data_IF_791291927740
#
_entry.id   IF_791291927740
#
_cell.length_a   1.000
_cell.length_b   1.000
_cell.length_c   1.000
_cell.angle_alpha   90.00
_cell.angle_beta   90.00
_cell.angle_gamma   90.00
#
_symmetry.space_group_name_H-M   'P 1'
#
loop_
_entity.id
_entity.type
_entity.pdbx_description
1 polymer ?
#
# COMPACT_ATOMS: atom_id res chain seq x y z
N UNK A 1 13.70 2.45 16.05
CA UNK A 1 14.41 3.31 16.84
C UNK A 1 14.28 4.43 16.50
N UNK A 2 14.00 5.18 17.57
CA UNK A 2 14.47 6.87 17.57
C UNK A 2 15.81 7.24 16.88
N UNK A 3 15.59 8.55 16.52
CA UNK A 3 16.85 8.47 15.73
C UNK A 3 17.92 9.28 16.59
N UNK A 4 17.46 9.95 17.96
CA UNK A 4 18.14 10.05 18.71
C UNK A 4 19.31 9.56 19.41
N UNK A 5 18.95 8.29 19.94
CA UNK A 5 19.97 7.12 20.04
C UNK A 5 20.96 6.64 18.87
N UNK A 6 20.77 7.15 18.03
CA UNK A 6 21.86 6.46 16.54
C UNK A 6 22.81 7.46 16.53
N UNK A 7 24.26 7.17 16.84
CA UNK A 7 25.44 7.22 16.72
C UNK A 7 25.45 7.71 15.24
N UNK A 8 25.63 6.54 14.88
CA UNK A 8 26.03 6.71 13.20
C UNK A 8 25.33 5.02 12.09
N UNK A 9 25.74 5.59 11.04
CA UNK A 9 24.85 4.25 10.13
C UNK A 9 26.34 4.13 9.34
N UNK A 10 26.27 2.85 9.30
CA UNK A 10 27.49 2.22 8.48
C UNK A 10 26.83 1.62 7.03
N UNK A 11 27.04 1.61 6.21
CA UNK A 11 26.45 0.94 4.70
C UNK A 11 27.70 -0.10 3.92
N UNK A 12 27.46 -1.50 4.20
CA UNK A 12 28.63 -2.06 3.30
C UNK A 12 28.07 -2.30 2.31
N UNK A 13 28.45 -2.23 0.87
CA UNK A 13 27.82 -2.06 -0.42
C UNK A 13 28.28 -3.53 -1.24
N UNK A 14 28.95 -4.49 -0.13
CA UNK A 14 28.98 -5.60 -0.47
C UNK A 14 28.08 -6.98 -0.58
N UNK A 15 28.61 -8.21 -0.75
CA UNK A 15 27.93 -9.28 -0.13
C UNK A 15 28.77 -9.61 0.91
N UNK A 16 27.84 -9.65 2.00
CA UNK A 16 28.90 -9.91 3.14
C UNK A 16 28.03 -11.66 4.09
N UNK A 17 27.65 -12.17 3.24
CA UNK A 17 26.50 -12.92 4.27
C UNK A 17 27.45 -14.12 5.30
N UNK A 18 29.19 -14.20 4.57
CA UNK A 18 29.75 -15.25 5.39
C UNK A 18 30.24 -14.38 6.82
N UNK A 19 29.66 -13.44 6.95
CA UNK A 19 29.65 -13.14 8.41
C UNK A 19 28.52 -12.63 8.96
N UNK A 20 27.27 -11.78 8.34
CA UNK A 20 25.90 -11.43 8.61
C UNK A 20 25.03 -12.52 8.10
N UNK A 21 25.02 -13.48 7.70
CA UNK A 21 24.01 -14.53 7.56
C UNK A 21 23.47 -13.88 6.04
N UNK A 22 22.73 -15.34 5.74
CA UNK A 22 22.50 -15.52 3.88
C UNK A 22 21.47 -14.33 3.70
N UNK A 23 21.06 -13.65 3.97
CA UNK A 23 20.52 -12.56 3.75
C UNK A 23 21.37 -10.86 3.38
N UNK A 24 22.12 -11.26 4.05
CA UNK A 24 23.47 -10.12 3.20
C UNK A 24 24.08 -10.72 2.52
N UNK A 25 23.33 -10.68 1.34
CA UNK A 25 23.95 -10.72 -0.37
C UNK A 25 23.85 -9.36 -1.01
N UNK A 26 23.22 -8.67 -0.94
CA UNK A 26 23.11 -7.25 -1.59
C UNK A 26 23.95 -6.38 -1.01
N UNK A 27 24.07 -6.41 0.92
CA UNK A 27 25.15 -5.44 1.22
C UNK A 27 24.73 -5.10 2.83
N UNK A 28 25.21 -4.71 4.31
CA UNK A 28 24.55 -4.41 5.15
C UNK A 28 24.66 -3.26 5.47
N UNK A 29 23.49 -2.82 6.54
CA UNK A 29 23.41 -1.32 6.60
C UNK A 29 23.29 -1.73 8.49
N UNK A 30 24.39 -1.21 9.33
CA UNK A 30 24.45 -1.61 10.44
C UNK A 30 24.59 -0.55 11.12
N UNK A 31 23.44 -0.07 11.87
CA UNK A 31 23.07 0.86 12.89
C UNK A 31 23.81 1.09 13.71
N UNK A 32 24.89 1.91 14.43
CA UNK A 32 25.64 1.87 15.68
C UNK A 32 24.94 3.05 16.72
N UNK A 33 24.41 2.62 17.79
CA UNK A 33 24.24 2.99 18.50
C UNK A 33 25.16 4.12 19.72
N UNK A 34 24.80 5.39 20.21
CA UNK A 34 25.24 5.79 21.55
C UNK A 34 25.66 4.88 22.64
N UNK A 35 26.53 5.03 23.21
CA UNK A 35 27.30 3.74 24.39
C UNK A 35 27.01 4.97 25.29
N UNK A 36 27.33 5.97 25.17
CA UNK A 36 27.86 6.35 26.83
C UNK A 36 27.46 7.86 26.89
N UNK A 37 26.12 7.73 26.30
CA UNK A 37 25.40 9.42 26.33
C UNK A 37 25.02 9.61 28.48
N UNK A 38 25.19 11.03 28.31
CA UNK A 38 24.85 11.96 29.78
C UNK A 38 24.40 12.60 29.38
N UNK A 39 23.49 12.99 30.18
CA UNK A 39 22.68 14.05 29.55
C UNK A 39 21.17 14.06 29.13
N UNK A 40 20.72 15.20 28.40
CA UNK A 40 19.43 15.50 27.81
C UNK A 40 19.36 15.98 26.69
N UNK A 41 19.07 15.73 25.15
CA UNK A 41 18.69 16.04 23.59
C UNK A 41 17.40 16.03 23.77
N UNK A 42 16.93 17.24 22.94
CA UNK A 42 15.61 16.89 22.22
C UNK A 42 15.44 17.85 21.26
N UNK A 43 15.17 16.91 20.09
CA UNK A 43 14.95 17.87 18.79
C UNK A 43 13.34 17.68 18.42
N UNK A 44 13.07 18.49 18.05
CA UNK A 44 11.80 19.14 17.02
C UNK A 44 11.95 19.47 15.39
N UNK A 45 11.11 18.94 15.01
CA UNK A 45 10.85 18.84 13.01
C UNK A 45 9.73 19.36 13.22
N UNK A 46 9.72 20.53 12.23
CA UNK A 46 8.43 21.06 11.62
C UNK A 46 8.31 21.37 10.50
N UNK A 47 8.06 20.33 9.22
CA UNK A 47 7.84 20.87 7.79
C UNK A 47 6.64 20.87 7.35
N UNK A 48 6.90 21.71 6.15
CA UNK A 48 5.19 21.64 5.09
C UNK A 48 5.79 22.04 3.44
N UNK A 49 5.31 21.31 2.66
CA UNK A 49 5.41 21.88 1.59
C UNK A 49 4.29 23.33 0.85
N UNK A 50 4.77 23.84 0.09
CA UNK A 50 5.11 25.26 -0.32
C UNK A 50 3.34 25.55 -1.02
N UNK A 51 2.82 24.27 -1.20
CA UNK A 51 1.64 24.41 -1.19
C UNK A 51 0.47 23.94 -0.33
N UNK A 52 1.09 24.10 0.93
CA UNK A 52 0.45 23.77 2.25
C UNK A 52 -0.39 22.55 2.85
N UNK A 53 0.65 21.79 2.01
CA UNK A 53 -0.08 19.99 2.50
C UNK A 53 0.90 19.59 2.82
N UNK A 54 1.29 18.23 3.04
CA UNK A 54 2.36 16.97 3.73
C UNK A 54 2.82 17.60 4.71
N UNK A 55 2.06 18.35 5.62
CA UNK A 55 2.73 18.80 7.03
C UNK A 55 3.80 17.36 7.47
N UNK A 56 4.77 17.51 7.94
CA UNK A 56 5.27 16.78 8.87
C UNK A 56 5.97 17.11 10.22
N UNK A 57 5.42 16.22 11.44
CA UNK A 57 6.42 16.69 12.34
C UNK A 57 7.13 15.64 12.99
N UNK A 58 8.27 16.05 13.76
CA UNK A 58 9.09 14.86 13.75
C UNK A 58 9.59 15.17 15.36
N UNK A 59 9.61 14.48 16.44
CA UNK A 59 10.09 14.83 17.88
C UNK A 59 10.80 13.97 18.65
N UNK A 60 11.88 14.37 18.58
CA UNK A 60 12.99 12.67 19.97
C UNK A 60 13.26 13.31 20.98
N UNK A 61 13.11 12.73 21.74
CA UNK A 61 14.18 12.78 23.41
C UNK A 61 15.04 12.06 23.43
N UNK A 62 15.54 12.22 24.23
CA UNK A 62 17.18 11.10 24.81
C UNK A 62 17.31 11.66 26.15
N UNK A 63 17.26 10.62 27.04
CA UNK A 63 17.99 10.93 28.34
C UNK A 63 18.89 9.96 28.01
N UNK A 64 19.83 10.45 29.54
CA UNK A 64 21.24 9.28 29.32
C UNK A 64 21.95 9.36 30.86
N UNK A 65 21.85 8.82 31.25
CA UNK A 65 23.05 8.90 32.77
C UNK A 65 23.64 7.73 32.43
N UNK A 66 25.00 7.68 33.49
CA UNK A 66 26.16 7.40 33.65
C UNK A 66 27.08 7.48 34.77
N UNK A 67 27.80 6.35 35.31
CA UNK A 67 28.63 6.42 36.32
C UNK A 67 29.53 5.47 36.48
N UNK A 68 30.92 4.95 37.05
CA UNK A 68 31.95 4.30 36.83
C UNK A 68 31.48 2.78 36.26
N UNK A 69 30.31 2.49 36.87
CA UNK A 69 29.72 1.16 37.07
C UNK A 69 28.27 0.70 36.58
N UNK A 70 28.07 2.24 35.69
CA UNK A 70 26.50 1.48 35.04
C UNK A 70 26.03 2.80 33.74
N UNK A 71 25.63 2.77 32.71
CA UNK A 71 25.07 3.76 32.05
C UNK A 71 23.12 2.89 31.67
N UNK A 72 22.91 4.12 31.38
CA UNK A 72 21.54 4.18 31.13
C UNK A 72 21.07 5.24 29.79
N UNK A 73 20.09 5.12 29.06
CA UNK A 73 19.52 5.77 28.08
C UNK A 73 18.18 5.44 27.74
N UNK A 74 17.37 6.38 27.81
CA UNK A 74 15.65 6.45 27.25
C UNK A 74 15.59 7.32 26.12
N UNK A 75 15.10 6.71 25.18
CA UNK A 75 15.20 7.88 23.86
C UNK A 75 13.26 7.35 23.59
N UNK A 76 12.62 8.94 23.00
CA UNK A 76 11.41 8.28 22.58
C UNK A 76 11.09 8.93 21.60
N UNK A 77 10.80 8.60 20.12
CA UNK A 77 10.68 9.46 18.97
C UNK A 77 8.99 9.41 18.53
N UNK A 78 8.48 10.58 18.15
CA UNK A 78 7.21 10.41 17.09
C UNK A 78 7.41 11.37 16.04
N UNK A 79 6.82 10.61 14.78
CA UNK A 79 6.74 11.20 13.84
C UNK A 79 5.26 11.15 13.23
N UNK A 80 4.82 11.83 12.65
CA UNK A 80 4.05 12.17 11.95
C UNK A 80 3.78 13.08 10.44
N UNK A 81 3.38 12.33 9.38
CA UNK A 81 3.40 12.75 8.02
C UNK A 81 2.32 13.23 7.45
N UNK A 82 1.83 13.89 7.04
CA UNK A 82 0.58 13.89 6.27
C UNK A 82 0.18 13.81 4.85
N UNK A 83 -0.69 13.59 4.02
CA UNK A 83 -0.62 12.74 2.37
C UNK A 83 -0.67 14.10 1.77
N UNK A 84 0.26 13.76 0.50
CA UNK A 84 0.11 14.87 -0.69
C UNK A 84 -0.73 14.15 -1.89
N UNK A 85 -1.53 14.45 -1.92
CA UNK A 85 -1.95 13.89 -3.35
C UNK A 85 -1.44 14.00 -4.65
N UNK A 86 -1.79 13.24 -5.59
CA UNK A 86 -0.81 13.27 -6.86
C UNK A 86 -1.33 13.63 -8.05
N UNK A 87 -2.87 14.54 -7.58
CA UNK A 87 -2.96 15.31 -8.12
C UNK A 87 -2.57 16.84 -8.04
N UNK A 88 -1.85 17.06 -6.84
CA UNK A 88 -1.39 18.35 -6.61
C UNK A 88 -0.18 18.89 -6.96
N UNK A 89 0.36 18.09 -7.50
CA UNK A 89 1.66 18.00 -8.24
C UNK A 89 1.81 17.79 -9.68
N UNK A 90 2.40 18.67 -10.72
CA UNK A 90 2.30 18.49 -12.56
C UNK A 90 3.03 17.18 -12.60
N UNK A 91 3.93 16.96 -11.87
CA UNK A 91 4.92 15.96 -12.15
C UNK A 91 4.11 14.42 -12.26
N UNK A 92 3.15 14.47 -11.39
CA UNK A 92 2.10 13.53 -10.82
C UNK A 92 0.87 13.34 -11.28
N UNK A 93 0.14 14.51 -11.60
CA UNK A 93 -1.29 14.49 -11.74
C UNK A 93 -1.72 14.19 -12.92
N UNK A 94 -0.49 13.11 -13.96
CA UNK A 94 -1.03 12.32 -14.87
C UNK A 94 -0.41 10.85 -14.67
N UNK A 95 -0.96 9.88 -15.33
CA UNK A 95 0.48 8.88 -15.12
C UNK A 95 1.33 8.75 -15.65
N UNK A 96 1.53 9.63 -16.77
CA UNK A 96 2.79 9.60 -17.27
C UNK A 96 3.42 11.04 -17.72
N UNK A 97 4.27 11.55 -17.20
CA UNK A 97 4.34 12.79 -17.14
C UNK A 97 5.27 13.13 -18.27
N UNK A 98 4.61 14.31 -19.04
CA UNK A 98 5.29 14.87 -20.16
C UNK A 98 4.47 14.10 -21.37
N UNK A 99 3.75 13.28 -21.10
CA UNK A 99 3.01 12.89 -22.14
C UNK A 99 2.12 13.33 -22.38
N UNK A 100 1.28 12.97 -23.63
CA UNK A 100 0.02 13.98 -23.94
C UNK A 100 -1.09 13.18 -23.22
N UNK A 101 -2.32 14.61 -23.01
CA UNK A 101 -3.49 14.10 -22.01
C UNK A 101 -4.19 12.91 -23.02
N UNK A 102 -4.19 12.01 -21.79
CA UNK A 102 -4.81 10.76 -21.85
C UNK A 102 -3.70 9.59 -22.37
N UNK A 103 -2.76 9.97 -22.57
CA UNK A 103 -1.95 8.53 -22.83
C UNK A 103 -1.64 8.12 -21.28
N UNK A 104 -1.28 6.43 -21.13
CA UNK A 104 -1.04 6.26 -19.95
C UNK A 104 -2.29 6.68 -18.96
N UNK A 105 -3.14 7.02 -19.18
CA UNK A 105 -4.46 6.68 -18.40
C UNK A 105 -4.87 5.07 -18.32
N UNK A 106 -6.34 5.03 -18.21
CA UNK A 106 -6.95 3.77 -17.37
C UNK A 106 -8.29 3.41 -18.53
N UNK A 107 -8.21 2.47 -19.18
CA UNK A 107 -9.12 1.98 -20.17
C UNK A 107 -10.65 1.46 -19.63
N UNK A 108 -10.70 1.59 -17.88
CA UNK A 108 -11.89 1.85 -17.84
C UNK A 108 -12.30 2.94 -16.63
N UNK A 109 -12.94 3.87 -17.40
CA UNK A 109 -13.46 5.00 -16.87
C UNK A 109 -14.62 5.12 -15.86
N UNK A 110 -14.87 5.93 -15.12
CA UNK A 110 -15.92 6.01 -14.27
C UNK A 110 -17.08 5.51 -14.87
N UNK A 111 -17.86 6.13 -16.02
CA UNK A 111 -18.92 6.17 -17.29
C UNK A 111 -18.64 4.59 -17.95
N UNK A 112 -17.90 3.85 -17.72
CA UNK A 112 -17.24 2.51 -18.62
C UNK A 112 -17.27 2.54 -19.79
N UNK A 113 -16.38 1.65 -20.25
CA UNK A 113 -16.29 1.26 -21.73
C UNK A 113 -17.05 -0.43 -21.91
N UNK A 114 -17.57 -0.67 -22.48
CA UNK A 114 -18.58 -1.80 -23.03
C UNK A 114 -18.04 -2.04 -24.58
N UNK A 115 -18.59 -3.16 -24.81
CA UNK A 115 -18.39 -4.41 -25.84
C UNK A 115 -19.56 -5.52 -25.81
N UNK A 116 -19.96 -5.86 -27.34
CA UNK A 116 -21.34 -6.77 -27.50
C UNK A 116 -20.07 -8.23 -28.30
N UNK A 117 -20.37 -9.20 -28.42
CA UNK A 117 -20.53 -10.19 -29.62
C UNK A 117 -20.86 -10.13 -30.40
N UNK A 118 -20.45 -10.44 -31.39
CA UNK A 118 -21.11 -10.78 -32.72
C UNK A 118 -21.52 -12.36 -32.85
N UNK A 119 -22.31 -12.47 -32.89
CA UNK A 119 -22.41 -14.26 -32.88
C UNK A 119 -21.86 -14.97 -34.37
N UNK A 120 -21.28 -15.86 -34.24
CA UNK A 120 -20.64 -16.34 -35.54
C UNK A 120 -22.14 -16.17 -36.80
N UNK A 121 -21.56 -15.21 -37.93
CA UNK A 121 -22.69 -15.39 -39.26
C UNK A 121 -22.19 -17.04 -39.86
N UNK A 122 -21.76 -17.87 -39.91
CA UNK A 122 -21.39 -19.22 -40.66
C UNK A 122 -20.36 -19.78 -40.09
N UNK A 123 -20.29 -21.40 -40.33
CA UNK A 123 -19.66 -22.24 -40.06
C UNK A 123 -18.00 -21.88 -40.12
N UNK A 124 -17.54 -20.88 -40.85
CA UNK A 124 -16.00 -20.56 -41.38
C UNK A 124 -16.12 -19.25 -40.68
N UNK A 125 -16.86 -18.60 -39.93
CA UNK A 125 -16.25 -17.53 -39.09
C UNK A 125 -15.67 -17.86 -37.53
N UNK A 126 -14.75 -17.67 -37.53
CA UNK A 126 -13.87 -18.22 -36.25
C UNK A 126 -14.10 -17.74 -35.28
N UNK A 127 -15.24 -17.33 -34.77
CA UNK A 127 -15.83 -17.27 -33.31
C UNK A 127 -16.19 -15.62 -33.06
N UNK A 128 -16.78 -15.43 -31.58
CA UNK A 128 -17.11 -13.97 -31.39
C UNK A 128 -16.36 -13.02 -31.88
N UNK A 129 -16.28 -12.01 -32.47
CA UNK A 129 -15.87 -10.47 -32.48
C UNK A 129 -16.53 -9.62 -32.19
N UNK A 130 -16.10 -8.86 -31.28
CA UNK A 130 -16.82 -7.31 -30.92
C UNK A 130 -17.42 -6.51 -32.30
N UNK A 131 -18.80 -6.33 -32.35
CA UNK A 131 -19.59 -5.38 -33.05
C UNK A 131 -20.18 -4.61 -31.93
N UNK A 132 -19.70 -3.29 -32.86
CA UNK A 132 -20.78 -1.99 -32.53
C UNK A 132 -22.08 -2.13 -33.16
N UNK A 133 -22.88 -1.63 -32.33
CA UNK A 133 -24.36 -1.58 -33.22
C UNK A 133 -24.83 -1.20 -34.61
N UNK A 134 -23.62 -0.56 -35.38
CA UNK A 134 -23.48 -0.39 -36.89
C UNK A 134 -22.44 -1.58 -37.56
N UNK A 135 -22.09 -2.49 -37.30
CA UNK A 135 -20.69 -3.40 -37.94
C UNK A 135 -19.69 -2.93 -37.64
N UNK A 136 -19.29 -1.90 -37.60
CA UNK A 136 -18.03 -1.18 -36.78
C UNK A 136 -17.09 -1.86 -35.13
N UNK A 137 -16.32 -2.63 -35.39
CA UNK A 137 -15.80 -3.10 -34.25
C UNK A 137 -14.85 -1.91 -33.44
N UNK A 138 -15.06 -2.60 -31.79
CA UNK A 138 -15.03 -1.49 -30.65
C UNK A 138 -15.49 -1.62 -29.37
N UNK A 139 -15.11 -0.66 -28.67
CA UNK A 139 -15.30 -0.25 -27.37
C UNK A 139 -16.36 0.76 -27.75
N UNK A 140 -17.32 0.87 -26.69
CA UNK A 140 -18.20 1.95 -26.65
C UNK A 140 -17.93 2.71 -25.28
N UNK A 141 -18.54 3.91 -24.99
CA UNK A 141 -18.34 5.43 -23.83
C UNK A 141 -20.17 5.73 -23.74
N UNK A 142 -20.62 5.78 -22.92
CA UNK A 142 -22.22 6.33 -22.19
C UNK A 142 -21.73 7.76 -23.15
N UNK A 143 -22.35 8.27 -23.80
CA UNK A 143 -22.85 9.92 -24.15
C UNK A 143 -23.61 10.70 -22.85
N UNK A 144 -22.48 11.62 -22.73
CA UNK A 144 -23.25 12.37 -20.96
C UNK A 144 -24.17 13.46 -22.02
N UNK A 145 -25.21 13.04 -20.96
CA UNK A 145 -26.20 13.92 -21.06
C UNK A 145 -27.74 13.46 -21.92
N UNK A 146 -27.43 12.75 -22.96
CA UNK A 146 -27.79 11.55 -23.41
C UNK A 146 -28.63 10.54 -23.16
N UNK A 147 -29.94 10.36 -23.11
CA UNK A 147 -30.82 9.50 -22.33
C UNK A 147 -29.85 7.54 -22.95
N UNK A 148 -30.37 7.11 -23.02
CA UNK A 148 -29.16 5.31 -23.39
C UNK A 148 -28.53 5.70 -24.51
N UNK A 149 -27.82 6.87 -24.41
CA UNK A 149 -27.19 6.60 -26.07
C UNK A 149 -25.62 6.28 -25.57
N UNK A 150 -25.19 5.96 -26.18
CA UNK A 150 -23.49 5.12 -26.45
C UNK A 150 -22.98 5.68 -27.79
N UNK A 151 -21.11 6.22 -27.70
CA UNK A 151 -20.92 6.79 -29.11
C UNK A 151 -19.32 5.40 -28.91
N UNK A 152 -18.79 5.17 -30.13
CA UNK A 152 -17.95 4.71 -30.37
C UNK A 152 -16.55 5.07 -28.97
N UNK A 153 -15.44 4.70 -28.40
CA UNK A 153 -14.80 4.90 -28.18
C UNK A 153 -13.80 6.03 -28.29
N UNK A 154 -12.96 6.86 -28.14
CA UNK A 154 -12.10 7.56 -29.25
C UNK A 154 -10.51 7.59 -28.55
N UNK A 155 -10.35 6.15 -28.41
CA UNK A 155 -9.29 6.12 -27.80
C UNK A 155 -8.54 6.64 -26.63
N UNK A 156 -7.32 6.92 -26.58
CA UNK A 156 -6.58 7.90 -25.28
C UNK A 156 -7.35 9.04 -24.88
N UNK A 157 -8.55 9.90 -25.66
CA UNK A 157 -9.20 10.74 -25.21
C UNK A 157 -10.61 10.31 -24.11
N UNK A 158 -10.71 9.19 -24.00
CA UNK A 158 -11.60 8.43 -23.46
C UNK A 158 -11.17 7.53 -22.31
N UNK A 159 -9.68 7.30 -21.67
CA UNK A 159 -8.80 7.05 -20.71
C UNK A 159 -9.14 8.01 -19.85
N UNK A 160 -9.77 7.08 -18.55
CA UNK A 160 -9.53 7.87 -17.68
C UNK A 160 -8.26 7.93 -16.67
N UNK A 161 -7.85 9.46 -16.56
CA UNK A 161 -6.83 9.90 -15.35
C UNK A 161 -6.91 9.34 -14.02
N UNK A 162 -6.62 8.41 -13.66
CA UNK A 162 -6.93 7.99 -12.28
C UNK A 162 -5.72 8.53 -10.99
N UNK A 163 -4.23 9.37 -11.67
CA UNK A 163 -3.01 9.40 -11.06
C UNK A 163 -3.53 10.99 -9.81
N UNK A 164 -4.77 11.58 -10.11
CA UNK A 164 -5.08 12.59 -9.11
C UNK A 164 -5.47 11.66 -7.46
N UNK A 165 -6.26 10.45 -7.82
CA UNK A 165 -6.95 10.04 -6.74
C UNK A 165 -6.09 9.41 -5.82
N UNK A 166 -4.68 9.01 -6.37
CA UNK A 166 -3.51 8.43 -5.23
C UNK A 166 -2.89 9.77 -4.49
N UNK A 167 -2.29 8.51 -3.55
CA UNK A 167 -1.24 9.62 -2.70
C UNK A 167 0.15 9.35 -3.75
N UNK A 168 0.42 10.37 -3.56
CA UNK A 168 1.93 10.72 -3.98
C UNK A 168 2.52 10.44 -3.03
N UNK A 169 2.66 11.37 -1.72
CA UNK A 169 2.98 10.79 -0.07
C UNK A 169 2.13 10.49 0.62
N UNK A 170 2.12 9.12 1.21
CA UNK A 170 1.53 8.33 1.73
C UNK A 170 1.69 9.00 3.48
N UNK A 171 0.45 9.00 3.91
CA UNK A 171 0.33 9.22 5.71
C UNK A 171 0.72 8.48 5.96
N UNK A 172 1.61 8.78 7.35
CA UNK A 172 2.28 7.80 8.52
C UNK A 172 2.23 8.67 9.75
N UNK A 173 2.13 7.44 10.68
CA UNK A 173 2.54 8.18 12.11
C UNK A 173 3.49 6.67 12.79
N UNK A 174 4.30 7.21 13.58
CA UNK A 174 5.05 6.30 14.17
C UNK A 174 5.20 7.13 15.61
N UNK A 175 5.34 6.12 16.91
CA UNK A 175 5.99 6.02 17.69
C UNK A 175 7.01 4.98 18.15
N UNK A 176 8.20 5.46 18.87
CA UNK A 176 9.24 5.01 18.60
C UNK A 176 9.85 5.35 20.41
N UNK A 177 10.16 3.87 21.13
CA UNK A 177 10.81 3.77 22.29
C UNK A 177 11.88 3.20 21.95
N UNK A 178 13.29 3.30 23.17
CA UNK A 178 14.31 2.97 22.80
C UNK A 178 14.52 2.53 24.45
N UNK A 179 15.41 1.91 25.16
CA UNK A 179 15.78 1.85 26.57
C UNK A 179 17.10 1.07 26.17
N UNK A 180 17.94 1.49 26.72
CA UNK A 180 19.45 0.62 26.99
C UNK A 180 20.58 1.03 28.10
N UNK A 181 20.35 -0.34 28.53
CA UNK A 181 21.93 -0.37 29.99
C UNK A 181 22.31 -0.45 30.00
N UNK A 182 23.89 -0.78 30.63
CA UNK A 182 24.75 -1.48 30.79
C UNK A 182 25.32 -1.36 32.08
N UNK A 183 25.59 -2.48 32.98
CA UNK A 183 25.89 -2.41 34.63
C UNK A 183 27.24 -3.65 34.44
N UNK A 184 28.79 -2.86 35.52
CA UNK A 184 29.40 -3.79 35.94
C UNK A 184 29.29 -4.30 36.94
N UNK A 185 28.75 -5.37 37.24
CA UNK A 185 28.96 -6.45 38.17
C UNK A 185 29.90 -6.74 39.20
N UNK A 186 30.72 -7.31 38.21
CA UNK A 186 32.16 -7.58 38.78
C UNK A 186 33.33 -6.34 37.77
N UNK A 187 34.43 -6.76 37.92
CA UNK A 187 35.60 -5.98 36.71
C UNK A 187 35.56 -6.80 35.53
N UNK A 188 34.86 -8.05 35.83
CA UNK A 188 35.27 -9.29 34.81
C UNK A 188 34.02 -9.60 33.99
N UNK A 189 32.74 -9.11 34.89
CA UNK A 189 31.40 -9.44 34.48
C UNK A 189 30.66 -7.87 34.33
N UNK A 190 29.90 -8.39 33.12
CA UNK A 190 29.19 -6.99 33.01
C UNK A 190 28.10 -7.47 32.16
N UNK A 191 26.61 -6.82 32.42
CA UNK A 191 25.33 -6.83 31.70
C UNK A 191 25.11 -5.86 31.16
N UNK A 192 24.50 -6.21 29.93
CA UNK A 192 23.94 -5.12 29.10
C UNK A 192 22.30 -5.57 28.39
N UNK A 193 21.91 -4.49 28.25
CA UNK A 193 20.43 -4.54 28.25
C UNK A 193 19.79 -3.31 26.79
N UNK A 194 19.10 -4.27 25.87
CA UNK A 194 18.69 -3.37 24.88
C UNK A 194 16.91 -3.16 25.04
N UNK A 195 16.05 -2.41 24.88
CA UNK A 195 14.40 -2.79 24.83
C UNK A 195 14.45 -1.89 23.40
N UNK A 196 13.31 -2.04 22.78
CA UNK A 196 12.82 -1.09 21.49
C UNK A 196 10.99 -1.77 21.54
N UNK A 197 10.67 -0.40 21.39
CA UNK A 197 9.07 -0.63 20.69
C UNK A 197 8.63 0.26 19.37
N UNK A 198 8.09 -0.16 18.88
CA UNK A 198 7.75 0.49 17.89
C UNK A 198 6.55 0.62 17.07
N UNK A 199 5.68 1.50 16.77
CA UNK A 199 4.43 1.42 16.18
C UNK A 199 4.18 2.25 15.03
N UNK A 200 3.94 1.90 14.32
CA UNK A 200 3.64 2.61 13.01
C UNK A 200 2.56 2.21 12.24
N UNK A 201 1.31 3.46 11.76
CA UNK A 201 0.17 3.45 11.51
C UNK A 201 0.98 4.08 9.45
N UNK A 202 0.38 3.71 8.60
CA UNK A 202 0.13 3.93 7.51
C UNK A 202 -0.50 3.69 6.72
N UNK A 203 -1.17 4.34 5.76
CA UNK A 203 -2.31 4.41 4.68
C UNK A 203 -1.54 4.49 3.08
N UNK A 204 -2.66 3.75 2.40
CA UNK A 204 -1.98 3.54 0.83
C UNK A 204 -3.53 4.50 0.19
N UNK A 205 -3.56 5.15 -0.56
CA UNK A 205 -4.62 5.53 -1.24
C UNK A 205 -4.10 5.15 -2.57
N UNK A 206 -5.30 4.29 -3.46
CA UNK A 206 -5.06 4.46 -4.78
C UNK A 206 -6.57 4.80 -5.25
N UNK A 207 -6.84 5.15 -6.55
CA UNK A 207 -8.11 5.33 -7.40
C UNK A 207 -8.82 4.31 -7.37
N UNK A 208 -10.37 4.26 -7.42
CA UNK A 208 -10.99 3.56 -6.95
C UNK A 208 -10.93 2.15 -8.13
N UNK A 209 -11.55 0.87 -7.61
CA UNK A 209 -10.79 -0.29 -8.02
C UNK A 209 -11.93 -0.72 -9.63
N UNK A 210 -10.69 -0.96 -10.62
CA UNK A 210 -11.79 -1.49 -12.16
C UNK A 210 -12.64 -2.95 -11.75
N UNK A 211 -13.95 -2.44 -12.28
CA UNK A 211 -14.54 -3.72 -12.54
C UNK A 211 -14.13 -3.75 -14.33
N UNK A 212 -13.84 -5.05 -14.20
CA UNK A 212 -13.27 -5.94 -15.55
C UNK A 212 -14.03 -6.90 -15.81
N UNK A 213 -14.33 -7.02 -16.40
CA UNK A 213 -15.30 -8.26 -16.87
C UNK A 213 -14.83 -8.43 -18.75
N UNK A 214 -13.80 -9.33 -19.36
CA UNK A 214 -13.68 -9.30 -19.93
C UNK A 214 -13.65 -11.01 -20.95
N UNK A 215 -14.96 -11.42 -21.64
CA UNK A 215 -14.88 -12.46 -21.91
C UNK A 215 -14.28 -13.08 -23.46
N UNK A 216 -13.58 -12.41 -23.82
CA UNK A 216 -12.27 -12.85 -24.90
C UNK A 216 -10.72 -13.66 -23.61
N UNK A 217 -11.49 -13.33 -22.42
CA UNK A 217 -10.33 -13.39 -21.48
C UNK A 217 -11.14 -14.89 -20.85
N UNK A 218 -12.34 -15.68 -21.26
CA UNK A 218 -13.19 -16.35 -20.44
C UNK A 218 -13.61 -16.42 -19.07
N UNK A 219 -13.53 -15.15 -19.00
CA UNK A 219 -15.10 -14.73 -17.74
C UNK A 219 -16.25 -14.62 -18.22
N UNK A 220 -16.77 -15.53 -17.33
CA UNK A 220 -18.91 -16.09 -17.55
C UNK A 220 -19.58 -14.83 -17.53
N UNK A 221 -19.23 -13.81 -16.92
CA UNK A 221 -19.79 -12.38 -16.44
C UNK A 221 -19.94 -11.70 -17.89
N UNK A 222 -21.59 -11.49 -17.86
CA UNK A 222 -21.85 -10.69 -18.45
C UNK A 222 -23.27 -9.54 -18.13
N UNK A 223 -23.34 -8.36 -18.81
CA UNK A 223 -24.83 -7.88 -18.39
C UNK A 223 -26.07 -8.25 -19.34
N UNK A 224 -27.02 -9.00 -18.49
CA UNK A 224 -27.55 -9.74 -19.14
C UNK A 224 -28.82 -8.91 -20.01
N UNK A 225 -29.06 -9.29 -21.47
CA UNK A 225 -30.01 -8.84 -21.85
C UNK A 225 -31.65 -8.21 -21.44
N UNK A 226 -31.87 -9.51 -20.34
CA UNK A 226 -33.39 -9.64 -19.56
C UNK A 226 -33.25 -8.19 -18.18
N UNK A 227 -31.65 -7.46 -18.52
CA UNK A 227 -31.82 -6.57 -17.27
C UNK A 227 -32.39 -5.41 -17.64
N UNK A 228 -33.20 -4.94 -16.89
CA UNK A 228 -33.74 -3.72 -17.16
C UNK A 228 -32.92 -2.14 -17.45
N UNK A 229 -32.31 -2.68 -17.05
CA UNK A 229 -30.90 -1.23 -17.15
C UNK A 229 -30.44 -1.54 -18.42
N UNK A 230 -30.42 -2.77 -19.32
CA UNK A 230 -29.86 -2.89 -20.43
C UNK A 230 -30.26 -2.46 -21.45
N UNK A 231 -30.32 -1.02 -22.39
CA UNK A 231 -31.33 -0.84 -23.03
C UNK A 231 -30.97 -1.90 -24.22
N UNK A 232 -30.57 -2.15 -24.56
CA UNK A 232 -29.90 -2.90 -26.25
C UNK A 232 -30.07 -4.31 -25.92
N UNK A 233 -30.69 -4.79 -24.91
CA UNK A 233 -31.83 -6.24 -25.45
C UNK A 233 -30.88 -7.57 -25.94
N UNK A 234 -29.76 -7.40 -25.91
CA UNK A 234 -28.63 -8.28 -25.74
C UNK A 234 -27.55 -8.16 -24.70
N UNK A 235 -27.04 -9.53 -24.35
CA UNK A 235 -25.81 -9.35 -23.48
C UNK A 235 -24.71 -8.05 -23.94
N UNK A 236 -24.22 -7.65 -22.83
CA UNK A 236 -22.81 -6.79 -22.68
C UNK A 236 -21.85 -7.52 -22.19
N UNK A 237 -20.75 -8.29 -23.33
CA UNK A 237 -20.34 -9.25 -23.01
C UNK A 237 -19.03 -9.05 -21.90
N UNK A 238 -18.30 -7.50 -22.40
CA UNK A 238 -17.19 -6.77 -22.17
C UNK A 238 -17.59 -5.94 -21.17
N UNK A 239 -16.86 -5.33 -20.30
CA UNK A 239 -17.25 -4.31 -19.56
C UNK A 239 -15.50 -3.89 -18.67
N UNK A 240 -15.52 -2.81 -18.81
CA UNK A 240 -14.47 -2.00 -18.38
C UNK A 240 -15.00 -0.83 -17.56
N UNK A 241 -14.65 -0.69 -16.01
CA UNK A 241 -15.64 0.20 -15.62
C UNK A 241 -14.75 0.36 -14.35
N UNK A 242 -14.46 2.01 -13.86
CA UNK A 242 -14.07 2.54 -12.52
C UNK A 242 -15.19 2.58 -11.67
N UNK A 243 -14.95 1.89 -10.12
CA UNK A 243 -16.39 1.92 -9.58
C UNK A 243 -16.43 2.76 -8.70
N UNK A 244 -16.38 4.24 -9.36
CA UNK A 244 -16.27 5.67 -8.48
C UNK A 244 -16.65 5.33 -7.31
N UNK A 245 -18.25 5.06 -7.08
CA UNK A 245 -19.18 4.93 -6.24
C UNK A 245 -18.37 3.95 -5.05
N UNK A 246 -17.22 2.89 -5.14
CA UNK A 246 -17.36 2.41 -3.66
C UNK A 246 -16.23 3.25 -3.13
N UNK A 247 -15.62 4.89 -3.58
CA UNK A 247 -14.53 5.63 -3.08
C UNK A 247 -12.82 4.92 -3.64
N UNK A 248 -12.23 5.40 -2.99
CA UNK A 248 -10.61 4.72 -3.74
C UNK A 248 -10.47 3.39 -2.89
N UNK A 249 -9.49 3.07 -3.50
CA UNK A 249 -8.90 1.57 -2.26
C UNK A 249 -8.08 2.60 -1.76
N UNK A 250 -8.42 1.95 -0.25
CA UNK A 250 -7.00 2.24 0.65
C UNK A 250 -6.71 0.64 0.96
N UNK A 251 -5.27 0.67 1.73
CA UNK A 251 -4.50 -0.12 2.35
C UNK A 251 -3.75 0.51 3.38
N UNK A 252 -4.81 0.13 4.47
CA UNK A 252 -4.32 0.35 6.37
C UNK A 252 -3.04 -0.20 6.85
N UNK A 253 -2.26 -0.08 7.35
CA UNK A 253 -1.13 -1.02 8.15
C UNK A 253 -1.00 -0.30 9.83
N UNK A 254 -1.10 -1.18 10.56
CA UNK A 254 -0.67 -0.74 12.11
C UNK A 254 0.11 -2.24 12.49
N UNK A 255 1.66 -1.81 12.52
CA UNK A 255 1.90 -2.86 12.58
C UNK A 255 3.17 -2.35 14.16
N UNK A 256 3.60 -2.85 14.69
CA UNK A 256 4.04 -3.17 16.25
C UNK A 256 4.96 -4.31 16.13
N UNK A 257 6.10 -3.66 17.18
CA UNK A 257 7.46 -4.49 17.07
C UNK A 257 7.90 -4.07 18.48
N UNK A 258 8.15 -5.33 19.02
CA UNK A 258 9.01 -4.96 20.59
C UNK A 258 9.60 -5.51 20.04
N UNK A 259 11.37 -5.45 20.91
CA UNK A 259 11.92 -6.41 20.72
C UNK A 259 13.33 -5.83 21.97
N UNK A 260 13.53 -7.14 22.92
CA UNK A 260 13.99 -7.01 23.53
C UNK A 260 15.76 -8.18 23.67
N UNK A 261 17.02 -7.32 23.79
CA UNK A 261 18.31 -8.31 23.80
C UNK A 261 19.04 -7.92 25.55
N UNK A 262 19.26 -8.94 26.23
CA UNK A 262 19.46 -8.45 26.87
C UNK A 262 20.67 -9.91 27.55
N UNK A 263 21.73 -9.78 27.87
CA UNK A 263 22.58 -10.91 28.21
C UNK A 263 23.98 -10.40 29.04
N UNK A 264 24.67 -11.30 29.61
CA UNK A 264 26.37 -11.16 30.29
C UNK A 264 27.40 -10.92 29.62
N UNK A 265 27.87 -10.68 29.73
CA UNK A 265 29.68 -10.48 28.70
C UNK A 265 30.73 -10.50 29.64
N UNK A 266 32.01 -11.07 29.85
CA UNK A 266 32.92 -11.26 31.01
C UNK A 266 34.32 -11.97 30.11
N UNK A 267 35.02 -11.81 31.46
CA UNK A 267 36.26 -12.28 31.16
C UNK A 267 36.65 -13.34 31.85
N UNK A 268 37.44 -14.30 31.79
CA UNK A 268 38.21 -14.82 32.72
C UNK A 268 39.55 -15.80 32.04
N UNK A 269 40.06 -16.04 33.30
CA UNK A 269 42.16 -16.69 32.94
C UNK A 269 41.96 -18.11 32.92
N UNK A 270 42.66 -18.75 31.80
CA UNK A 270 42.54 -20.58 32.70
C UNK A 270 44.14 -20.47 32.15
N UNK A 271 45.27 -20.44 33.32
CA UNK A 271 46.28 -20.77 33.37
C UNK A 271 46.97 -18.73 32.73
N UNK A 272 47.71 -19.27 31.53
CA UNK A 272 48.68 -18.39 30.79
C UNK A 272 47.40 -17.61 29.67
N UNK A 273 46.36 -18.34 29.60
CA UNK A 273 44.89 -18.10 28.50
C UNK A 273 44.08 -17.50 28.99
N UNK A 274 43.68 -16.12 28.28
CA UNK A 274 42.70 -15.11 28.32
C UNK A 274 41.40 -15.50 27.26
N UNK A 275 40.36 -15.79 27.88
CA UNK A 275 38.79 -15.86 27.62
C UNK A 275 37.80 -14.51 27.66
N UNK A 276 37.26 -14.74 26.38
CA UNK A 276 35.79 -13.97 26.31
C UNK A 276 34.85 -14.79 26.41
N UNK A 277 33.68 -14.32 27.06
CA UNK A 277 32.64 -14.94 27.20
C UNK A 277 31.23 -14.30 27.03
N UNK A 278 30.04 -14.33 26.34
CA UNK A 278 29.27 -13.99 26.06
C UNK A 278 28.02 -14.91 26.18
N UNK A 279 26.95 -14.55 26.74
CA UNK A 279 25.35 -15.65 27.21
C UNK A 279 24.47 -14.08 27.37
N UNK A 280 24.11 -14.65 26.18
CA UNK A 280 22.34 -13.83 25.94
C UNK A 280 21.19 -14.15 25.85
N UNK A 281 19.78 -13.48 25.70
CA UNK A 281 18.66 -13.74 25.11
C UNK A 281 18.25 -12.84 24.54
N UNK A 282 17.69 -12.93 23.45
CA UNK A 282 17.06 -12.07 22.66
C UNK A 282 15.52 -12.43 22.35
N UNK A 283 14.17 -11.66 22.67
CA UNK A 283 12.98 -11.73 22.05
C UNK A 283 12.46 -10.66 21.21
N UNK A 284 11.86 -11.03 20.26
CA UNK A 284 10.88 -10.40 19.03
C UNK A 284 9.61 -10.63 19.17
N UNK A 285 8.89 -9.67 19.23
CA UNK A 285 7.53 -10.29 18.59
C UNK A 285 6.91 -9.03 17.71
N UNK A 286 6.44 -9.12 16.64
CA UNK A 286 6.07 -8.27 15.70
C UNK A 286 4.82 -8.66 14.81
N UNK A 287 3.46 -7.43 15.04
CA UNK A 287 2.20 -7.99 14.89
C UNK A 287 2.04 -6.69 13.96
N UNK A 288 1.32 -7.51 12.90
CA UNK A 288 0.86 -6.45 11.62
C UNK A 288 -0.72 -6.67 10.97
N UNK A 289 -1.41 -5.59 11.27
CA UNK A 289 -2.93 -5.75 11.38
C UNK A 289 -3.12 -5.14 10.10
N UNK A 290 -3.58 -5.73 9.03
CA UNK A 290 -3.75 -4.95 7.56
C UNK A 290 -5.16 -4.83 7.09
N UNK A 291 -5.55 -3.95 6.58
CA UNK A 291 -7.28 -3.60 6.42
C UNK A 291 -7.43 -2.88 4.95
N UNK A 292 -7.29 -3.34 4.54
CA UNK A 292 -8.20 -3.11 3.03
C UNK A 292 -9.75 -2.66 2.68
N UNK A 293 -9.81 -1.09 2.26
CA UNK A 293 -11.01 -0.90 1.79
C UNK A 293 -10.89 -0.56 0.71
N UNK A 294 -12.53 0.19 -0.19
CA UNK A 294 -12.78 0.51 -0.89
C UNK A 294 -12.52 -0.92 -2.30
N UNK A 295 -13.14 -2.25 -1.97
CA UNK A 295 -13.08 -3.61 -2.65
C UNK A 295 -14.84 -3.72 -2.98
N UNK A 296 -15.21 -4.82 -4.00
CA UNK A 296 -16.60 -5.03 -3.74
C UNK A 296 -16.56 -6.52 -4.01
N UNK A 297 -17.66 -6.77 -3.93
CA UNK A 297 -17.96 -8.41 -3.61
C UNK A 297 -18.59 -8.79 -5.43
N UNK A 298 -17.81 -9.73 -5.86
CA UNK A 298 -17.64 -10.09 -7.40
C UNK A 298 -19.43 -10.80 -7.66
N UNK A 299 -19.47 -11.62 -6.80
CA UNK A 299 -20.76 -11.99 -6.82
C UNK A 299 -21.88 -11.49 -6.60
N UNK A 300 -22.10 -9.97 -5.57
CA UNK A 300 -23.24 -9.18 -5.45
C UNK A 300 -22.94 -8.06 -6.89
N UNK A 301 -21.80 -8.26 -7.70
CA UNK A 301 -21.71 -7.71 -8.90
C UNK A 301 -22.26 -8.69 -9.76
N UNK A 302 -21.76 -9.63 -9.96
CA UNK A 302 -23.02 -10.87 -10.83
C UNK A 302 -24.17 -10.78 -10.57
N UNK A 303 -24.84 -10.90 -9.51
CA UNK A 303 -26.31 -10.82 -9.17
C UNK A 303 -27.02 -9.24 -9.55
N UNK A 304 -26.25 -8.15 -9.93
CA UNK A 304 -26.78 -6.77 -9.97
C UNK A 304 -27.19 -6.49 -11.32
N UNK A 305 -25.83 -7.58 -12.08
CA UNK A 305 -25.63 -7.56 -14.16
C UNK A 305 -26.73 -8.30 -14.59
N UNK A 306 -27.18 -9.13 -13.70
CA UNK A 306 -28.20 -9.97 -14.21
C UNK A 306 -29.13 -9.98 -14.54
N UNK A 307 -30.30 -10.93 -14.97
CA UNK A 307 -31.90 -10.60 -15.45
C UNK A 307 -32.33 -9.55 -13.94
N UNK A 308 -33.28 -8.99 -14.43
CA UNK A 308 -33.87 -7.96 -13.90
C UNK A 308 -35.03 -7.63 -13.63
N UNK A 309 -36.33 -7.18 -13.29
CA UNK A 309 -37.67 -7.03 -13.30
C UNK A 309 -37.89 -5.69 -12.80
N UNK A 310 -39.17 -5.40 -13.22
CA UNK A 310 -39.94 -4.31 -12.11
C UNK A 310 -41.36 -5.22 -11.54
N UNK A 311 -41.14 -5.20 -10.10
CA UNK A 311 -42.12 -6.04 -9.29
C UNK A 311 -43.75 -5.05 -9.24
N UNK A 312 -44.64 -6.09 -8.33
CA UNK A 312 -45.57 -5.33 -8.73
C UNK A 312 -45.74 -3.80 -7.93
N UNK A 313 -44.80 -3.66 -7.10
CA UNK A 313 -45.09 -2.28 -6.19
C UNK A 313 -44.14 -1.29 -7.22
N UNK A 314 -44.09 -1.32 -8.05
CA UNK A 314 -42.65 -0.77 -9.55
C UNK A 314 -41.33 -1.02 -8.82
N UNK A 315 -40.81 -1.73 -7.76
CA UNK A 315 -39.64 -1.86 -7.35
C UNK A 315 -38.95 -2.42 -7.61
N UNK A 316 -37.62 -2.30 -8.73
CA UNK A 316 -36.59 -3.37 -9.08
C UNK A 316 -36.19 -4.48 -8.15
N UNK A 317 -36.26 -5.55 -8.74
CA UNK A 317 -35.75 -6.86 -8.19
C UNK A 317 -34.74 -7.69 -9.24
N UNK A 318 -33.64 -7.60 -8.55
CA UNK A 318 -33.20 -9.14 -9.57
C UNK A 318 -33.85 -10.56 -9.26
N UNK A 319 -33.80 -10.80 -10.75
CA UNK A 319 -34.36 -12.64 -11.09
C UNK A 319 -33.30 -13.71 -10.99
N UNK A 320 -33.85 -14.14 -9.61
CA UNK A 320 -32.73 -15.86 -9.62
C UNK A 320 -32.75 -16.25 -11.31
N UNK A 321 -32.14 -16.64 -11.85
CA UNK A 321 -32.03 -17.63 -13.38
C UNK A 321 -31.85 -19.11 -12.21
N UNK A 322 -33.27 -19.95 -12.56
CA UNK A 322 -33.07 -20.88 -11.87
C UNK A 322 -31.80 -21.96 -12.76
N UNK A 323 -30.55 -22.49 -11.92
CA UNK A 323 -29.59 -23.08 -12.35
C UNK A 323 -29.44 -24.26 -12.68
#
# INVERSE_FOLDING_TARGET
IPTAPVERIEVLKDGASTIYGSDAIAGVVNVILRKDFDGAEANAYLGQYDKGDGFRQSYDVLIGSRSDRWSTMLGVGYVKEEPVMAGDRPQSAVPVFGAIPGTGGSFSPPDGNFSFFRPPVDENDPGPFFTQPNDDYGFFVPTPGVGPGFRPNAGLADNYNFAPDNYLITPQERVSLFGSGTLEITDEIRFRTTITYNQRKSEQLLAAVPLAFDASSGDPEFISADSIYNPYGRDVNEIFRRMAETGGRSFNQDVRTFAFDGGFEGTFDIGERFFDWEAGYFYGDNKANNTTNGLFQISKVVNAIGPSMIDATGTPICVSVPG
#
